data_IF_412462951906
#
_entry.id   IF_412462951906
#
_cell.length_a   1.000
_cell.length_b   1.000
_cell.length_c   1.000
_cell.angle_alpha   90.00
_cell.angle_beta   90.00
_cell.angle_gamma   90.00
#
_symmetry.space_group_name_H-M   'P 1'
#
loop_
_entity.id
_entity.type
_entity.pdbx_description
1 polymer ?
#
# COMPACT_ATOMS: atom_id res chain seq x y z
N UNK A 1 0.24 -5.44 29.32
CA UNK A 1 -0.07 -3.78 29.23
C UNK A 1 1.22 -3.02 28.10
N UNK A 2 2.47 -3.01 27.63
CA UNK A 2 2.75 -2.96 26.37
C UNK A 2 2.32 -3.43 25.12
N UNK A 3 1.90 -4.51 25.01
CA UNK A 3 1.57 -5.49 24.02
C UNK A 3 0.00 -5.03 23.54
N UNK A 4 -0.34 -4.94 24.60
CA UNK A 4 -2.11 -4.50 24.71
C UNK A 4 -2.43 -3.13 24.25
N UNK A 5 -1.64 -2.20 24.38
CA UNK A 5 -1.40 -1.12 23.76
C UNK A 5 -1.26 -0.74 22.36
N UNK A 6 0.26 -1.75 22.11
CA UNK A 6 0.36 -1.82 20.72
C UNK A 6 -0.61 -2.32 19.37
N UNK A 7 -1.51 -3.25 20.01
CA UNK A 7 -2.60 -4.28 19.78
C UNK A 7 -3.43 -3.46 19.66
N UNK A 8 -4.23 -2.27 20.11
CA UNK A 8 -4.95 -1.00 19.96
C UNK A 8 -4.85 -0.11 19.28
N UNK A 9 -3.35 0.19 18.84
CA UNK A 9 -2.81 1.36 18.09
C UNK A 9 -2.74 1.03 16.81
N UNK A 10 -2.02 -0.48 16.66
CA UNK A 10 -2.17 -1.30 15.11
C UNK A 10 -3.43 -1.83 15.14
N UNK A 11 -3.94 -1.83 13.63
CA UNK A 11 -5.16 -2.38 13.11
C UNK A 11 -5.12 -3.17 12.17
N UNK A 12 -5.06 -4.20 11.44
CA UNK A 12 -5.12 -4.97 10.25
C UNK A 12 -6.41 -4.95 9.89
N UNK A 13 -6.61 -4.83 8.70
CA UNK A 13 -7.82 -4.86 8.42
C UNK A 13 -8.12 -4.80 6.78
N UNK A 14 -8.99 -5.97 6.34
CA UNK A 14 -9.17 -6.09 4.91
C UNK A 14 -10.03 -4.73 4.15
N UNK A 15 -9.40 -4.64 2.96
CA UNK A 15 -9.91 -3.57 2.07
C UNK A 15 -11.41 -3.09 2.37
N UNK A 16 -12.41 -4.71 2.22
CA UNK A 16 -13.92 -4.51 2.54
C UNK A 16 -14.08 -3.67 3.81
N UNK A 17 -13.36 -4.10 4.87
CA UNK A 17 -13.54 -2.74 6.18
C UNK A 17 -13.55 -1.54 6.05
N UNK A 18 -12.76 -1.03 4.89
CA UNK A 18 -12.35 0.18 4.52
C UNK A 18 -13.88 0.82 4.04
N UNK A 19 -14.98 0.05 3.25
CA UNK A 19 -15.67 0.44 2.60
C UNK A 19 -16.63 1.40 3.27
N UNK A 20 -17.22 2.95 3.06
CA UNK A 20 -18.12 3.62 3.56
C UNK A 20 -17.87 4.56 4.83
N UNK A 21 -16.06 4.08 5.55
CA UNK A 21 -15.53 4.17 6.43
C UNK A 21 -14.59 6.21 5.87
N UNK A 22 -14.92 7.04 7.17
CA UNK A 22 -13.10 7.60 7.29
C UNK A 22 -12.64 7.91 8.05
N UNK A 23 -11.38 8.28 8.20
CA UNK A 23 -10.20 7.84 8.75
C UNK A 23 -9.60 9.33 8.42
N UNK A 24 -9.83 9.46 10.27
CA UNK A 24 -9.41 10.68 10.96
C UNK A 24 -8.25 10.79 11.79
N UNK A 25 -7.05 11.36 11.70
CA UNK A 25 -6.04 11.02 12.47
C UNK A 25 -5.57 9.57 12.58
N UNK A 26 -5.13 9.28 11.37
CA UNK A 26 -4.57 8.05 11.19
C UNK A 26 -3.30 7.89 10.30
N UNK A 27 -2.29 7.18 10.34
CA UNK A 27 -1.24 6.65 9.32
C UNK A 27 -1.90 5.49 8.99
N UNK A 28 -2.68 5.30 7.83
CA UNK A 28 -2.70 4.10 6.49
C UNK A 28 -1.71 3.60 5.91
N UNK A 29 -1.30 2.50 6.17
CA UNK A 29 -0.64 1.67 5.49
C UNK A 29 -1.51 1.00 4.54
N UNK A 30 -0.87 0.92 3.58
CA UNK A 30 -1.56 0.15 2.25
C UNK A 30 -0.42 -1.14 1.57
N UNK A 31 -0.31 -1.89 2.35
CA UNK A 31 0.25 -3.08 1.34
C UNK A 31 -0.20 -3.83 0.80
N UNK A 32 1.27 -4.42 -0.42
CA UNK A 32 0.36 -5.48 -1.73
C UNK A 32 -0.09 -4.40 -2.30
N UNK A 33 -0.21 -3.13 -2.51
CA UNK A 33 -0.79 -1.97 -3.63
C UNK A 33 -1.12 -2.00 -4.97
N UNK A 34 -0.08 -2.50 -5.34
CA UNK A 34 0.13 -3.10 -6.85
C UNK A 34 -0.67 -4.21 -7.27
N UNK A 35 -1.58 -4.92 -6.49
CA UNK A 35 -2.74 -5.81 -6.53
C UNK A 35 -3.93 -5.06 -6.59
N UNK A 36 -4.03 -4.05 -6.20
CA UNK A 36 -4.80 -2.92 -6.23
C UNK A 36 -5.44 -2.79 -7.46
N UNK A 37 -6.98 -2.09 -7.81
CA UNK A 37 -7.55 -1.57 -9.18
C UNK A 37 -7.12 -0.42 -8.91
N UNK A 38 -7.04 0.72 -9.73
CA UNK A 38 -6.88 2.32 -9.66
C UNK A 38 -8.89 2.47 -8.89
N UNK A 39 -9.61 1.78 -9.54
CA UNK A 39 -11.17 2.00 -8.30
C UNK A 39 -10.93 1.74 -6.86
N UNK A 40 -10.78 0.44 -6.70
CA UNK A 40 -10.38 0.52 -5.01
C UNK A 40 -9.26 1.48 -4.66
N UNK A 41 -7.85 2.00 -5.50
CA UNK A 41 -7.14 2.58 -4.77
C UNK A 41 -7.79 3.88 -4.23
N UNK A 42 -8.51 4.50 -5.70
CA UNK A 42 -9.07 5.54 -5.32
C UNK A 42 -10.52 5.74 -4.22
N UNK A 43 -11.05 4.69 -4.06
CA UNK A 43 -11.82 4.07 -3.24
C UNK A 43 -11.13 4.59 -1.48
N UNK A 44 -10.31 3.95 -1.45
CA UNK A 44 -9.55 3.58 -0.01
C UNK A 44 -8.69 5.32 0.18
N UNK A 45 -8.00 6.20 -0.73
CA UNK A 45 -7.37 7.25 -0.45
C UNK A 45 -8.37 8.31 -0.04
N UNK A 46 -9.43 8.40 -0.67
CA UNK A 46 -10.49 9.52 -0.69
C UNK A 46 -11.26 9.22 0.87
N UNK A 47 -11.01 8.20 1.83
CA UNK A 47 -11.14 8.18 3.14
C UNK A 47 -10.83 8.81 3.74
N UNK A 48 -9.50 9.42 3.27
CA UNK A 48 -8.59 9.87 4.29
C UNK A 48 -9.13 11.38 4.52
N UNK A 49 -9.40 11.47 5.90
CA UNK A 49 -9.69 13.23 6.16
C UNK A 49 -8.64 13.57 7.01
N UNK A 50 -9.17 14.78 7.38
CA UNK A 50 -8.14 15.80 8.53
C UNK A 50 -6.69 14.64 9.06
N UNK A 51 -5.49 15.08 9.07
CA UNK A 51 -4.61 14.31 9.68
C UNK A 51 -4.09 12.92 9.50
N UNK A 52 -5.15 12.78 8.44
CA UNK A 52 -4.16 11.09 7.95
C UNK A 52 -3.61 11.41 6.53
N UNK A 53 -2.31 10.30 7.30
CA UNK A 53 -1.64 10.19 6.31
C UNK A 53 -1.87 8.49 5.58
N UNK A 54 -1.57 8.97 4.23
CA UNK A 54 -1.62 7.20 3.88
C UNK A 54 0.09 6.92 2.93
N UNK A 55 0.15 5.46 3.38
CA UNK A 55 1.48 5.00 2.69
C UNK A 55 0.72 3.65 1.91
N UNK A 56 1.19 4.00 0.19
CA UNK A 56 1.18 3.04 -0.38
C UNK A 56 3.12 2.09 -0.50
N UNK A 57 2.51 1.02 -0.55
CA UNK A 57 4.08 0.35 -0.46
C UNK A 57 3.35 -1.10 -1.68
N UNK A 58 4.54 -1.29 -2.56
CA UNK A 58 4.35 -2.39 -3.09
C UNK A 58 5.19 -2.75 -4.36
N UNK A 59 4.87 -3.94 -5.00
CA UNK A 59 5.74 -4.17 -6.16
C UNK A 59 5.19 -4.34 -7.38
N UNK A 60 5.39 -3.32 -8.30
CA UNK A 60 4.99 -3.42 -9.82
C UNK A 60 5.09 -4.78 -10.51
N UNK A 61 6.51 -5.13 -10.59
CA UNK A 61 6.88 -6.57 -11.05
C UNK A 61 6.59 -7.71 -9.95
N UNK A 62 5.47 -7.81 -9.41
CA UNK A 62 5.33 -8.92 -8.54
C UNK A 62 3.39 -8.30 -8.16
N UNK A 63 2.70 -8.36 -9.42
CA UNK A 63 1.36 -8.67 -9.59
C UNK A 63 1.14 -9.95 -9.41
N UNK A 64 0.14 -9.89 -8.59
CA UNK A 64 0.03 -11.68 -7.94
C UNK A 64 -1.63 -11.83 -9.60
N UNK A 65 -2.05 -10.79 -9.86
CA UNK A 65 -3.46 -11.28 -10.33
C UNK A 65 -3.09 -11.44 -12.18
N UNK A 66 -3.93 -12.18 -12.87
CA UNK A 66 -3.50 -11.88 -14.31
C UNK A 66 -4.86 -10.75 -14.69
N UNK A 67 -5.42 -10.36 -14.01
CA UNK A 67 -6.75 -9.47 -14.43
C UNK A 67 -6.01 -7.96 -14.24
N UNK A 68 -4.68 -7.65 -13.72
CA UNK A 68 -4.14 -6.22 -14.09
C UNK A 68 -2.48 -6.15 -14.54
N UNK A 69 -1.79 -5.51 -15.06
CA UNK A 69 -1.20 -4.81 -15.32
C UNK A 69 -0.56 -3.85 -14.85
N UNK A 70 1.15 -3.88 -14.95
CA UNK A 70 1.48 -2.59 -14.66
C UNK A 70 0.63 -1.33 -14.66
N UNK A 71 0.09 -0.65 -15.81
CA UNK A 71 -0.58 0.03 -16.52
C UNK A 71 -1.82 0.17 -15.77
N UNK A 72 -2.33 -1.38 -14.81
CA UNK A 72 -3.81 -0.89 -15.04
C UNK A 72 -3.74 -1.40 -13.63
N UNK A 73 -2.41 -1.64 -12.57
CA UNK A 73 -2.22 -0.95 -11.41
C UNK A 73 -2.82 0.20 -10.74
N UNK A 74 -3.36 0.04 -9.40
CA UNK A 74 -3.54 0.70 -8.19
C UNK A 74 -2.40 1.77 -8.02
N UNK A 75 -1.17 0.96 -7.33
CA UNK A 75 -0.24 1.79 -7.10
C UNK A 75 0.54 2.79 -8.41
N UNK A 76 0.95 1.99 -9.98
CA UNK A 76 1.23 2.94 -11.05
C UNK A 76 -0.03 3.95 -10.79
N UNK A 77 -1.08 3.99 -11.00
CA UNK A 77 -1.83 4.93 -11.41
C UNK A 77 -2.04 6.13 -10.47
N UNK A 78 -1.79 5.54 -8.93
CA UNK A 78 -1.56 7.02 -7.71
C UNK A 78 -0.34 7.58 -7.89
N UNK A 79 0.95 6.56 -8.25
CA UNK A 79 2.08 7.71 -8.59
C UNK A 79 2.16 8.51 -9.89
N UNK A 80 1.51 7.85 -10.95
CA UNK A 80 1.44 8.80 -11.86
C UNK A 80 0.19 10.21 -11.67
N UNK A 81 -0.41 9.72 -11.06
CA UNK A 81 -1.65 10.78 -10.54
C UNK A 81 -1.22 12.19 -9.77
N UNK A 82 -0.41 11.42 -8.66
CA UNK A 82 -0.16 12.24 -7.66
C UNK A 82 1.05 13.10 -8.32
N UNK A 83 1.65 12.72 -9.10
CA UNK A 83 2.58 13.68 -10.11
C UNK A 83 2.69 15.22 -10.08
N UNK A 84 3.33 15.78 -9.28
CA UNK A 84 3.39 17.43 -8.70
C UNK A 84 2.77 17.99 -8.02
N UNK A 85 1.99 17.05 -7.09
CA UNK A 85 1.38 17.44 -5.97
C UNK A 85 1.69 17.64 -4.68
N UNK A 86 2.16 18.81 -4.33
CA UNK A 86 3.24 19.49 -3.25
C UNK A 86 2.83 18.24 -2.00
N UNK A 87 1.89 17.55 -2.01
CA UNK A 87 1.87 16.76 -1.07
C UNK A 87 1.96 15.28 -1.03
N UNK A 88 2.62 15.35 -1.92
CA UNK A 88 3.02 13.91 -2.53
C UNK A 88 4.59 13.08 -2.29
N UNK A 89 4.65 12.21 -2.02
CA UNK A 89 5.90 12.07 -2.62
C UNK A 89 6.02 10.52 -2.84
N UNK A 90 7.34 9.69 -3.91
CA UNK A 90 7.49 9.12 -4.04
C UNK A 90 8.61 8.14 -3.87
N UNK A 91 8.86 7.11 -3.56
CA UNK A 91 10.10 6.52 -3.24
C UNK A 91 10.48 5.30 -3.59
N UNK A 92 10.94 5.20 -4.59
CA UNK A 92 11.50 3.71 -5.39
C UNK A 92 12.80 3.92 -4.66
N UNK A 93 12.91 2.14 -3.80
CA UNK A 93 13.80 1.28 -3.10
C UNK A 93 14.48 0.24 -4.36
N UNK A 94 15.75 0.67 -4.54
CA UNK A 94 16.28 -0.04 -5.66
C UNK A 94 16.61 -1.47 -5.17
N UNK A 95 16.92 -1.79 -3.90
CA UNK A 95 17.08 -3.17 -3.63
C UNK A 95 16.49 -3.09 -2.16
N UNK A 96 15.73 -4.92 -1.76
CA UNK A 96 15.46 -5.65 -1.28
C UNK A 96 16.39 -5.78 -0.01
N UNK A 97 16.39 -6.29 1.11
CA UNK A 97 17.04 -6.62 2.24
C UNK A 97 16.59 -8.03 2.49
N UNK A 98 16.94 -9.34 2.10
CA UNK A 98 16.04 -10.33 2.37
C UNK A 98 16.92 -11.10 3.64
N UNK A 99 16.46 -12.13 3.94
CA UNK A 99 17.04 -13.06 4.66
C UNK A 99 18.23 -14.25 3.73
N UNK A 100 18.63 -14.43 4.29
CA UNK A 100 20.00 -15.69 3.44
C UNK A 100 18.74 -16.83 3.07
N UNK A 101 17.97 -17.14 3.42
CA UNK A 101 16.83 -18.09 2.97
C UNK A 101 16.23 -17.88 1.94
N UNK A 102 15.93 -16.60 1.58
CA UNK A 102 14.81 -15.99 0.57
C UNK A 102 16.08 -15.53 -0.84
N UNK A 103 17.11 -14.92 -0.02
CA UNK A 103 17.89 -15.02 -1.48
C UNK A 103 18.28 -15.96 -1.66
N UNK A 104 18.48 -17.45 -1.34
CA UNK A 104 18.85 -18.66 -1.60
C UNK A 104 18.10 -19.36 -2.85
N UNK A 105 16.44 -19.01 -2.06
CA UNK A 105 15.69 -19.71 -2.67
C UNK A 105 15.28 -18.68 -3.89
N UNK A 106 15.64 -17.91 -4.24
CA UNK A 106 15.21 -16.66 -5.59
C UNK A 106 16.54 -17.54 -6.61
N UNK A 107 17.13 -18.11 -6.02
CA UNK A 107 18.34 -18.51 -7.11
C UNK A 107 17.78 -19.98 -7.76
N UNK A 108 17.39 -20.58 -6.60
CA UNK A 108 17.25 -21.92 -7.13
C UNK A 108 16.04 -22.41 -7.26
N UNK A 109 14.48 -21.65 -7.11
CA UNK A 109 13.59 -21.94 -7.52
C UNK A 109 13.05 -20.82 -8.65
#
# INVERSE_FOLDING_TARGET
ATHDLIRNRIKVKSLNFMRGRTFLNKFLIIDEAQNLTPKQMKTLITRAGPRTKVVCLGNIAQIDTPYLTEGSSGLAYVVDRFKGWAHAGHITLQRGERSRLADYANEVL
#
